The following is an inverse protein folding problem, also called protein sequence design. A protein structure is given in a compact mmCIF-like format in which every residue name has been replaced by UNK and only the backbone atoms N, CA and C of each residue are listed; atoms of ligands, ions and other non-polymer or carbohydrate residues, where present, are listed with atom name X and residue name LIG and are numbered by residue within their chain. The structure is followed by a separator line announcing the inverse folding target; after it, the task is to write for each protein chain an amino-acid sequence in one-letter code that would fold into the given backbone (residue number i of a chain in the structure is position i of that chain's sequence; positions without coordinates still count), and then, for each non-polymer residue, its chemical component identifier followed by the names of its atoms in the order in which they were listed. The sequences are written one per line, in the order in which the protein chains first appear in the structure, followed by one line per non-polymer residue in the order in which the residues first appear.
data_IF_348402781085
#
_entry.id   IF_348402781085
#
_cell.length_a   1.000
_cell.length_b   1.000
_cell.length_c   1.000
_cell.angle_alpha   90.00
_cell.angle_beta   90.00
_cell.angle_gamma   90.00
#
_symmetry.space_group_name_H-M   'P 1'
#
loop_
_entity.id
_entity.type
_entity.pdbx_description
1 polymer ?
#
# COMPACT_ATOMS: atom_id res chain seq x y z
N UNK A 1 -27.72 2.44 14.91
CA UNK A 1 -26.66 2.30 14.67
C UNK A 1 -25.76 2.85 13.60
N UNK A 2 -25.33 4.13 13.37
CA UNK A 2 -25.11 4.78 12.65
C UNK A 2 -24.31 4.32 11.70
N UNK A 3 -24.57 4.13 10.50
CA UNK A 3 -23.53 3.33 9.41
C UNK A 3 -22.09 3.93 9.43
N UNK A 4 -20.71 3.24 9.64
CA UNK A 4 -19.35 4.18 9.70
C UNK A 4 -19.36 4.53 8.64
N UNK A 5 -18.67 5.73 8.46
CA UNK A 5 -18.13 6.73 7.21
C UNK A 5 -17.04 5.63 6.41
N UNK A 6 -16.78 5.83 5.34
CA UNK A 6 -15.54 5.20 4.63
C UNK A 6 -13.84 5.65 5.60
N UNK A 7 -14.49 7.33 5.85
CA UNK A 7 -13.16 7.92 6.46
C UNK A 7 -12.93 7.34 7.66
N UNK A 8 -14.37 6.97 8.50
CA UNK A 8 -14.30 6.56 9.79
C UNK A 8 -13.14 5.01 9.98
N UNK A 9 -13.75 4.19 8.86
CA UNK A 9 -13.53 2.69 8.86
C UNK A 9 -11.79 3.15 8.43
N UNK A 10 -11.36 3.73 7.45
CA UNK A 10 -9.77 3.91 6.94
C UNK A 10 -9.18 4.44 8.29
N UNK A 11 -9.35 5.45 9.18
CA UNK A 11 -8.78 5.76 9.91
C UNK A 11 -8.65 5.08 11.44
N UNK A 12 -9.53 3.95 11.63
CA UNK A 12 -9.75 2.60 12.53
C UNK A 12 -8.71 1.72 11.82
N UNK A 13 -8.29 1.19 10.79
CA UNK A 13 -7.61 0.54 10.01
C UNK A 13 -6.35 0.69 9.98
N UNK A 14 -6.35 2.50 9.84
CA UNK A 14 -4.32 2.75 10.19
C UNK A 14 -4.50 2.38 11.30
N UNK A 15 -4.88 3.02 12.60
CA UNK A 15 -4.41 2.36 13.82
C UNK A 15 -3.87 0.83 13.49
N UNK A 16 -5.06 0.45 13.54
CA UNK A 16 -4.79 -1.37 13.17
C UNK A 16 -3.47 -1.49 12.74
N UNK A 17 -3.27 -0.46 11.68
CA UNK A 17 -1.50 -0.90 10.75
C UNK A 17 -0.59 -0.20 11.81
N UNK A 18 -0.72 1.03 12.81
CA UNK A 18 0.52 1.56 13.88
C UNK A 18 0.97 0.10 14.45
N UNK A 19 -0.33 -0.44 15.06
CA UNK A 19 -0.25 -1.66 15.62
C UNK A 19 0.85 -2.48 14.99
N UNK A 20 0.33 -3.11 13.87
CA UNK A 20 1.29 -3.95 13.02
C UNK A 20 2.68 -3.89 13.00
N UNK A 21 2.79 -2.68 12.86
CA UNK A 21 3.85 -2.27 12.22
C UNK A 21 5.01 -1.32 13.68
N UNK A 22 4.59 -2.07 14.83
CA UNK A 22 5.01 -2.12 16.55
C UNK A 22 5.59 -3.49 16.38
N UNK A 23 4.76 -4.46 15.97
CA UNK A 23 5.16 -5.85 16.35
C UNK A 23 5.68 -6.79 15.40
N UNK A 24 5.78 -5.92 13.94
CA UNK A 24 6.37 -7.16 12.86
C UNK A 24 7.38 -7.65 12.90
N UNK A 25 8.51 -6.89 13.88
CA UNK A 25 9.88 -6.83 14.26
C UNK A 25 9.99 -8.45 15.12
N UNK A 26 8.91 -8.54 16.02
CA UNK A 26 9.27 -9.41 16.94
C UNK A 26 8.32 -10.81 16.98
N UNK A 27 7.20 -10.46 15.94
CA UNK A 27 5.91 -11.19 15.81
C UNK A 27 5.18 -10.88 14.59
N UNK A 28 5.77 -11.64 14.18
CA UNK A 28 5.05 -11.55 12.38
C UNK A 28 3.52 -12.41 12.48
N UNK A 29 3.18 -13.17 13.31
CA UNK A 29 1.76 -14.07 13.32
C UNK A 29 0.85 -12.92 13.98
N UNK A 30 1.22 -11.72 14.51
CA UNK A 30 0.20 -10.74 15.32
C UNK A 30 0.22 -9.81 14.37
N UNK A 31 1.30 -9.24 13.46
CA UNK A 31 1.49 -8.31 12.77
C UNK A 31 0.76 -8.93 11.80
N UNK A 32 0.34 -10.13 10.68
CA UNK A 32 -0.52 -10.49 9.87
C UNK A 32 -1.77 -10.91 10.12
N UNK A 33 -2.09 -11.13 11.25
CA UNK A 33 -3.53 -10.49 11.98
C UNK A 33 -3.95 -9.24 12.26
N UNK A 34 -3.49 -8.49 12.52
CA UNK A 34 -3.87 -7.50 12.63
C UNK A 34 -4.07 -6.87 11.16
N UNK A 35 -3.29 -6.87 10.22
CA UNK A 35 -3.08 -6.53 8.89
C UNK A 35 -4.75 -6.82 8.59
N UNK A 36 -4.99 -8.27 8.27
CA UNK A 36 -6.63 -9.16 8.17
C UNK A 36 -7.12 -8.42 8.70
N UNK A 37 -6.94 -8.05 10.25
CA UNK A 37 -8.27 -6.91 10.88
C UNK A 37 -8.40 -5.71 10.03
N UNK A 38 -7.06 -4.85 9.67
CA UNK A 38 -7.58 -3.88 8.92
C UNK A 38 -8.31 -3.81 7.82
N UNK A 39 -8.28 -4.93 7.17
CA UNK A 39 -8.81 -5.49 5.59
C UNK A 39 -10.14 -5.76 6.04
N UNK A 40 -10.91 -5.83 7.19
CA UNK A 40 -11.90 -6.56 6.91
C UNK A 40 -12.77 -5.45 7.37
N UNK A 41 -12.14 -4.48 8.56
CA UNK A 41 -12.85 -3.14 8.92
C UNK A 41 -12.81 -1.89 7.19
N UNK A 42 -11.71 -1.83 6.25
CA UNK A 42 -11.07 -0.99 5.35
C UNK A 42 -10.53 -1.89 4.49
N UNK A 43 -11.14 -2.45 3.20
CA UNK A 43 -10.94 -3.57 2.32
C UNK A 43 -9.73 -2.71 1.34
N UNK A 44 -9.60 -1.26 1.21
CA UNK A 44 -8.87 -0.47 0.46
C UNK A 44 -7.55 0.33 1.72
N UNK A 45 -7.28 -0.67 2.54
CA UNK A 45 -6.10 -0.49 3.23
C UNK A 45 -4.58 -0.68 2.97
N UNK A 46 -4.00 0.31 2.02
CA UNK A 46 -2.83 -0.44 1.05
C UNK A 46 -1.91 -0.71 1.81
N UNK A 47 -1.77 -0.07 3.32
CA UNK A 47 -0.48 -0.59 4.06
C UNK A 47 -0.54 -2.02 4.32
N UNK A 48 -1.77 -2.26 5.07
CA UNK A 48 -2.61 -3.53 5.51
C UNK A 48 -2.40 -4.80 4.07
N UNK A 49 -2.43 -4.94 3.06
CA UNK A 49 -2.17 -5.30 1.72
C UNK A 49 -0.61 -5.36 1.22
N UNK A 50 0.13 -4.65 1.52
CA UNK A 50 1.86 -4.29 1.45
C UNK A 50 2.10 -5.27 2.31
N UNK A 51 2.08 -4.66 3.43
CA UNK A 51 2.20 -5.83 4.51
C UNK A 51 2.42 -7.03 4.10
N UNK A 52 1.16 -7.15 3.98
CA UNK A 52 0.85 -8.80 3.70
C UNK A 52 1.45 -9.33 2.61
N UNK A 53 1.50 -8.33 1.98
CA UNK A 53 2.45 -8.63 0.03
C UNK A 53 4.01 -9.43 0.89
N UNK A 54 4.72 -8.29 1.78
CA UNK A 54 6.24 -8.63 2.30
C UNK A 54 6.14 -9.69 2.99
N UNK A 55 5.26 -10.08 3.62
CA UNK A 55 5.51 -11.40 4.53
C UNK A 55 4.67 -13.02 3.71
N UNK A 56 4.15 -12.73 3.00
CA UNK A 56 3.60 -13.90 2.53
C UNK A 56 3.86 -14.18 1.06
N UNK A 57 4.37 -13.40 0.40
CA UNK A 57 4.79 -13.63 -1.10
C UNK A 57 5.54 -14.58 -1.30
N UNK A 58 5.90 -15.93 -1.96
CA UNK A 58 6.74 -16.87 -1.79
C UNK A 58 7.73 -16.42 -2.96
N UNK A 59 7.72 -15.52 -4.06
CA UNK A 59 8.56 -15.30 -5.08
C UNK A 59 8.48 -14.04 -5.24
N UNK A 60 9.40 -13.39 -5.96
CA UNK A 60 9.09 -11.92 -6.34
C UNK A 60 8.31 -11.80 -7.26
N UNK A 61 8.17 -12.27 -8.11
CA UNK A 61 7.07 -12.47 -8.64
C UNK A 61 5.21 -12.29 -8.27
N UNK A 62 5.00 -13.12 -7.06
CA UNK A 62 3.97 -12.88 -6.35
C UNK A 62 3.57 -11.52 -5.61
N UNK A 63 4.98 -10.63 -5.09
CA UNK A 63 5.25 -9.86 -4.00
C UNK A 63 4.74 -8.48 -5.04
N UNK A 64 5.49 -8.13 -6.43
CA UNK A 64 5.02 -7.37 -7.85
C UNK A 64 3.33 -8.05 -7.82
N UNK A 65 2.72 -9.00 -8.21
CA UNK A 65 1.37 -9.03 -8.34
C UNK A 65 0.57 -8.95 -7.20
N UNK A 66 1.09 -8.66 -5.82
CA UNK A 66 0.51 -8.54 -4.79
C UNK A 66 0.72 -7.02 -4.19
N UNK A 67 1.46 -6.17 -4.29
CA UNK A 67 1.55 -4.80 -4.97
C UNK A 67 0.91 -4.09 -5.60
N UNK A 68 0.72 -4.55 -6.87
CA UNK A 68 -0.12 -3.97 -7.96
C UNK A 68 -1.74 -3.94 -7.53
N UNK A 69 -2.10 -5.06 -6.58
CA UNK A 69 -3.19 -5.27 -5.95
C UNK A 69 -3.52 -3.88 -4.79
N UNK A 70 -2.22 -3.75 -4.12
CA UNK A 70 -2.15 -2.66 -3.28
C UNK A 70 -2.53 -1.13 -3.50
N UNK A 71 -1.66 -0.88 -4.84
CA UNK A 71 -1.35 0.35 -5.80
C UNK A 71 -2.96 0.65 -6.05
N UNK A 72 -3.91 -0.65 -6.89
CA UNK A 72 -5.13 -0.32 -7.29
C UNK A 72 -6.12 0.05 -6.30
N UNK A 73 -5.57 -0.54 -4.95
CA UNK A 73 -6.51 -0.12 -3.67
C UNK A 73 -6.51 0.97 -3.41
N UNK A 74 -5.33 1.72 -3.41
CA UNK A 74 -4.60 3.24 -3.02
C UNK A 74 -5.23 4.03 -4.14
N UNK A 75 -5.66 3.68 -4.91
CA UNK A 75 -6.15 4.37 -6.89
C UNK A 75 -7.84 4.94 -6.15
N UNK A 76 -8.76 3.60 -6.02
CA UNK A 76 -9.63 3.62 -5.32
C UNK A 76 -9.60 4.61 -3.84
N UNK A 77 -8.72 4.30 -2.72
CA UNK A 77 -8.60 5.51 -2.05
C UNK A 77 -8.74 6.72 -2.30
N UNK A 78 -8.10 7.20 -2.92
CA UNK A 78 -7.82 8.56 -3.16
C UNK A 78 -8.58 9.26 -3.96
N UNK A 79 -8.71 7.99 -5.05
CA UNK A 79 -9.97 8.47 -5.86
C UNK A 79 -9.39 9.38 -6.88
N UNK A 80 -9.97 9.41 -8.67
CA UNK A 80 -9.35 10.21 -9.66
C UNK A 80 -8.98 11.94 -9.37
N UNK A 81 -9.87 12.83 -8.59
CA UNK A 81 -9.66 13.91 -8.80
C UNK A 81 -8.84 14.75 -7.67
N UNK A 82 -7.98 13.26 -6.42
CA UNK A 82 -7.52 13.66 -5.55
C UNK A 82 -5.89 13.89 -6.40
N UNK A 83 -5.76 12.87 -7.60
CA UNK A 83 -4.55 12.56 -8.14
C UNK A 83 -4.03 14.03 -9.28
N UNK A 84 -5.32 14.18 -9.70
CA UNK A 84 -5.20 15.87 -10.46
C UNK A 84 -5.00 16.97 -9.73
N UNK A 85 -5.76 17.27 -8.34
CA UNK A 85 -5.24 18.17 -7.26
C UNK A 85 -4.23 18.25 -7.14
N UNK A 86 -3.51 16.83 -6.63
CA UNK A 86 -2.16 17.18 -5.59
C UNK A 86 -1.29 16.93 -6.60
N UNK A 87 -0.87 16.86 -8.17
CA UNK A 87 0.15 16.66 -9.05
C UNK A 87 1.50 17.57 -8.84
N UNK A 88 2.29 16.75 -8.68
CA UNK A 88 3.68 17.27 -8.02
C UNK A 88 3.94 17.18 -6.18
N UNK A 89 2.80 17.16 -5.10
CA UNK A 89 2.63 17.65 -3.76
C UNK A 89 2.67 16.04 -3.17
N UNK A 90 2.27 14.88 -4.16
CA UNK A 90 2.37 13.36 -3.12
C UNK A 90 2.98 13.23 -2.12
N UNK A 91 4.52 13.47 -1.89
CA UNK A 91 5.33 13.04 -1.12
C UNK A 91 5.22 13.99 0.45
N UNK A 92 4.30 15.15 0.37
CA UNK A 92 4.22 16.05 0.99
C UNK A 92 2.54 15.79 2.30
N UNK A 93 1.99 15.10 1.49
CA UNK A 93 0.58 14.83 1.82
C UNK A 93 0.95 13.41 3.03
N UNK A 94 -0.20 13.19 4.11
CA UNK A 94 0.04 12.39 5.02
C UNK A 94 -0.80 11.12 4.28
N UNK A 95 -1.68 11.93 3.78
CA UNK A 95 -3.14 10.43 3.28
C UNK A 95 -2.43 9.97 1.78
N UNK A 96 -1.80 10.25 0.82
CA UNK A 96 -0.70 9.27 0.55
C UNK A 96 -0.05 8.47 0.26
N UNK A 97 0.63 8.93 2.00
CA UNK A 97 1.55 7.95 2.03
C UNK A 97 2.08 6.68 2.05
N UNK A 98 0.59 5.76 2.30
CA UNK A 98 0.33 4.73 2.04
C UNK A 98 0.57 4.27 0.62
N UNK A 99 0.06 4.65 -0.63
CA UNK A 99 -0.28 4.54 -1.77
C UNK A 99 1.74 4.95 -2.10
N UNK A 100 2.05 5.70 -1.52
CA UNK A 100 3.33 5.84 -2.39
C UNK A 100 4.59 4.95 -1.83
N UNK A 101 4.83 4.47 -0.64
CA UNK A 101 5.32 3.37 -0.14
C UNK A 101 5.19 2.16 -0.91
N UNK A 102 3.88 1.89 -1.75
CA UNK A 102 3.46 0.80 -1.82
C UNK A 102 3.77 0.96 -3.41
N UNK A 103 4.08 2.20 -3.91
CA UNK A 103 4.75 2.36 -5.49
C UNK A 103 6.42 2.39 -5.50
N UNK A 104 6.80 3.04 -4.20
CA UNK A 104 8.79 2.68 -4.53
C UNK A 104 8.68 1.32 -3.87
N UNK A 105 7.77 0.15 -3.32
CA UNK A 105 7.79 -1.16 -2.79
C UNK A 105 7.57 -1.51 -4.23
N UNK A 106 7.04 -1.40 -4.89
CA UNK A 106 6.79 -1.96 -6.38
C UNK A 106 8.47 -1.66 -7.21
N UNK A 107 8.67 -0.37 -7.47
CA UNK A 107 10.07 -0.05 -8.17
C UNK A 107 11.04 -0.30 -7.66
N UNK A 108 11.02 -0.96 -6.51
CA UNK A 108 12.49 -1.84 -5.81
C UNK A 108 12.13 -3.31 -6.18
N UNK A 109 11.31 -3.39 -5.78
CA UNK A 109 10.81 -5.55 -6.63
C UNK A 109 11.05 -5.46 -8.44
N UNK A 110 10.44 -4.42 -8.90
CA UNK A 110 10.97 -4.33 -10.60
C UNK A 110 12.19 -4.54 -10.87
N UNK A 111 13.19 -3.43 -10.13
CA UNK A 111 14.73 -2.88 -9.96
C UNK A 111 15.29 -4.60 -9.89
N UNK A 112 14.70 -5.05 -8.66
CA UNK A 112 15.57 -6.78 -8.26
C UNK A 112 15.38 -7.50 -9.51
N UNK A 113 13.90 -7.28 -10.00
CA UNK A 113 13.64 -8.47 -10.85
C UNK A 113 14.53 -7.99 -12.61
N UNK A 114 14.76 -6.98 -12.90
CA UNK A 114 15.92 -6.23 -13.29
C UNK A 114 15.77 -7.11 -15.25
N UNK A 115 14.78 -7.33 -15.55
CA UNK A 115 14.58 -7.48 -17.13
C UNK A 115 14.33 -6.33 -18.02
N UNK A 116 14.69 -5.42 -18.70
CA UNK A 116 14.63 -4.40 -19.46
C UNK A 116 13.68 -3.41 -20.06
N UNK A 117 12.26 -4.97 -19.48
CA UNK A 117 11.15 -4.38 -19.63
C UNK A 117 10.25 -3.96 -18.15
N UNK A 118 10.83 -4.53 -17.11
CA UNK A 118 10.47 -3.81 -15.53
C UNK A 118 11.13 -3.20 -15.23
N UNK A 119 12.40 -2.70 -15.86
CA UNK A 119 13.23 -1.30 -15.45
C UNK A 119 12.01 -0.12 -16.36
N UNK A 120 12.05 -0.49 -17.36
CA UNK A 120 11.35 0.85 -17.72
C UNK A 120 9.98 1.01 -17.14
N UNK A 121 9.15 -0.34 -16.80
CA UNK A 121 8.17 -0.04 -15.79
C UNK A 121 8.23 0.87 -14.36
N UNK A 122 9.79 0.78 -14.17
CA UNK A 122 10.28 1.12 -12.54
C UNK A 122 10.31 2.82 -13.18
N UNK A 123 10.60 3.41 -14.13
CA UNK A 123 10.92 4.26 -13.72
C UNK A 123 9.84 5.06 -14.56
N UNK A 124 9.22 4.86 -14.90
CA UNK A 124 6.97 5.13 -15.39
C UNK A 124 6.76 5.26 -13.93
N UNK A 125 6.59 4.29 -13.27
CA UNK A 125 5.90 4.25 -11.86
C UNK A 125 6.60 5.53 -10.64
N UNK A 126 8.26 5.75 -11.20
CA UNK A 126 8.77 6.82 -10.22
C UNK A 126 8.09 8.35 -10.76
N UNK A 127 8.41 7.99 -12.46
CA UNK A 127 7.14 9.42 -12.93
C UNK A 127 6.13 9.85 -12.07
N UNK A 128 5.23 8.61 -11.82
CA UNK A 128 3.59 9.03 -11.05
C UNK A 128 4.17 9.42 -9.87
N UNK A 129 5.06 9.20 -8.87
CA UNK A 129 5.88 9.98 -7.71
C UNK A 129 5.60 11.14 -7.42
N UNK A 130 5.94 11.98 -9.00
CA UNK A 130 5.99 13.29 -9.27
C UNK A 130 4.53 14.25 -9.01
#
# INVERSE_FOLDING_TARGET
MAKATRESQRSEAQELMWQAMEVIEKNEVRAAALCREALRVYPDCVDALAMLAQMESPTLKDYVAALRRAIEAGRRDLGAEYFEAEKGCFWGLIETRPFMRALADLVFALLDWGTPERIDEAIKLQEEML
#
